data_IF_531204122943
#
_entry.id   IF_531204122943
#
_cell.length_a   1.000
_cell.length_b   1.000
_cell.length_c   1.000
_cell.angle_alpha   90.00
_cell.angle_beta   90.00
_cell.angle_gamma   90.00
#
_symmetry.space_group_name_H-M   'P 1'
#
loop_
_entity.id
_entity.type
_entity.pdbx_description
1 polymer ?
#
# COMPACT_ATOMS: atom_id res chain seq x y z
N UNK A 1 19.80 -8.91 14.57
CA UNK A 1 19.64 -8.62 12.97
C UNK A 1 18.93 -10.19 12.59
N UNK A 2 17.47 -9.67 11.96
CA UNK A 2 16.29 -10.25 12.09
C UNK A 2 17.24 -11.11 10.76
N UNK A 3 17.60 -12.45 10.12
CA UNK A 3 17.33 -13.38 9.24
C UNK A 3 16.14 -13.04 8.36
N UNK A 4 16.14 -12.80 7.15
CA UNK A 4 14.94 -12.79 6.43
C UNK A 4 14.47 -14.35 5.96
N UNK A 5 13.23 -14.78 6.05
CA UNK A 5 13.43 -15.99 5.67
C UNK A 5 13.35 -16.59 4.16
N UNK A 6 13.54 -17.62 3.43
CA UNK A 6 13.37 -18.34 2.75
C UNK A 6 12.26 -17.54 1.67
N UNK A 7 11.15 -17.69 2.08
CA UNK A 7 10.27 -17.21 1.37
C UNK A 7 10.00 -16.03 0.98
N UNK A 8 10.38 -15.03 1.88
CA UNK A 8 10.26 -13.58 1.27
C UNK A 8 11.14 -13.13 0.11
N UNK A 9 12.71 -13.43 0.18
CA UNK A 9 13.29 -13.70 -0.64
C UNK A 9 13.09 -14.14 -2.16
N UNK A 10 12.25 -15.24 -1.97
CA UNK A 10 11.70 -15.78 -3.84
C UNK A 10 11.09 -14.28 -4.46
N UNK A 11 9.80 -14.12 -3.11
CA UNK A 11 9.08 -12.63 -3.37
C UNK A 11 9.75 -11.39 -3.96
N UNK A 12 10.64 -11.50 -3.47
CA UNK A 12 11.94 -10.12 -3.39
C UNK A 12 12.11 -10.27 -5.02
N UNK A 13 12.85 -11.73 -5.22
CA UNK A 13 13.76 -11.93 -6.21
C UNK A 13 12.34 -12.02 -8.16
N UNK A 14 11.02 -12.43 -7.39
CA UNK A 14 10.12 -12.93 -8.27
C UNK A 14 9.39 -11.27 -8.84
N UNK A 15 9.51 -10.46 -8.23
CA UNK A 15 8.76 -8.72 -8.17
C UNK A 15 10.11 -8.18 -9.01
N UNK A 16 11.60 -8.34 -8.64
CA UNK A 16 12.35 -7.91 -9.31
C UNK A 16 12.36 -8.19 -11.37
N UNK A 17 12.12 -9.24 -11.34
CA UNK A 17 12.06 -9.96 -13.03
C UNK A 17 10.60 -9.35 -13.33
N UNK A 18 9.70 -9.30 -12.58
CA UNK A 18 8.14 -9.30 -13.51
C UNK A 18 8.37 -7.26 -13.26
N UNK A 19 9.13 -6.72 -12.65
CA UNK A 19 9.09 -5.38 -13.03
C UNK A 19 9.69 -5.06 -14.09
N UNK A 20 10.85 -5.65 -14.42
CA UNK A 20 11.82 -5.41 -15.90
C UNK A 20 10.65 -5.68 -17.15
N UNK A 21 9.87 -6.92 -16.78
CA UNK A 21 9.21 -7.00 -17.74
C UNK A 21 7.95 -6.10 -18.47
N UNK A 22 7.75 -5.89 -17.10
CA UNK A 22 6.39 -4.30 -17.13
C UNK A 22 7.54 -3.14 -17.54
N UNK A 23 8.07 -3.05 -17.49
CA UNK A 23 9.13 -1.72 -18.02
C UNK A 23 9.28 -1.85 -19.68
N UNK A 24 10.06 -3.29 -19.61
CA UNK A 24 10.29 -3.23 -21.24
C UNK A 24 8.76 -3.26 -22.02
N UNK A 25 7.77 -3.87 -21.61
CA UNK A 25 6.67 -4.06 -22.25
C UNK A 25 5.72 -2.75 -22.55
N UNK A 26 5.51 -2.03 -21.41
CA UNK A 26 5.09 -0.56 -21.32
C UNK A 26 5.81 0.58 -22.08
N UNK A 27 7.24 0.54 -21.69
CA UNK A 27 8.25 1.39 -22.67
C UNK A 27 7.93 0.99 -24.05
N UNK A 28 7.53 0.45 -24.74
CA UNK A 28 7.07 -0.29 -26.11
C UNK A 28 5.48 0.91 -26.66
N UNK A 29 4.72 1.19 -25.60
CA UNK A 29 3.41 1.07 -25.57
C UNK A 29 3.45 3.01 -25.37
N UNK A 30 4.26 3.83 -26.00
CA UNK A 30 4.42 5.07 -26.59
C UNK A 30 3.06 5.39 -26.79
N UNK A 31 1.94 6.26 -25.90
CA UNK A 31 1.19 7.22 -26.21
C UNK A 31 0.60 7.35 -25.04
N UNK A 32 1.09 8.94 -24.85
CA UNK A 32 0.89 9.48 -23.15
C UNK A 32 0.05 10.78 -22.88
N UNK A 33 -1.49 10.26 -22.90
CA UNK A 33 -2.80 10.92 -22.51
C UNK A 33 -3.27 10.26 -21.32
N UNK A 34 -2.65 9.76 -20.81
CA UNK A 34 -2.90 8.39 -19.37
C UNK A 34 -2.83 9.59 -18.43
N UNK A 35 -4.47 10.24 -17.67
CA UNK A 35 -4.26 10.88 -16.48
C UNK A 35 -3.59 10.39 -15.27
N UNK A 36 -3.29 9.19 -15.28
CA UNK A 36 -2.81 8.85 -14.14
C UNK A 36 -3.28 8.28 -12.96
N UNK A 37 -2.71 8.96 -11.47
CA UNK A 37 -3.07 8.81 -10.74
C UNK A 37 -4.73 10.13 -10.36
N UNK A 38 -4.77 10.65 -11.15
CA UNK A 38 -5.81 12.44 -11.05
C UNK A 38 -6.74 11.29 -11.86
N UNK A 39 -7.04 10.88 -12.82
CA UNK A 39 -7.72 9.82 -13.43
C UNK A 39 -8.10 8.92 -12.49
N UNK A 40 -7.65 8.29 -11.93
CA UNK A 40 -7.73 6.88 -11.23
C UNK A 40 -8.65 7.27 -9.35
N UNK A 41 -8.41 8.72 -9.59
CA UNK A 41 -8.93 9.44 -8.42
C UNK A 41 -10.60 9.65 -8.39
N UNK A 42 -10.39 10.24 -9.91
CA UNK A 42 -11.92 11.16 -10.65
C UNK A 42 -12.41 9.21 -10.72
N UNK A 43 -12.21 8.42 -10.94
CA UNK A 43 -12.77 7.14 -11.38
C UNK A 43 -13.36 6.36 -9.58
N UNK A 44 -12.30 6.81 -8.96
CA UNK A 44 -12.55 6.12 -7.09
C UNK A 44 -13.69 6.93 -6.67
N UNK A 45 -13.79 8.19 -7.46
CA UNK A 45 -15.17 9.05 -6.46
C UNK A 45 -16.01 8.71 -7.04
N UNK A 46 -16.58 8.67 -8.40
CA UNK A 46 -16.97 8.58 -9.48
C UNK A 46 -17.94 7.38 -9.04
N UNK A 47 -17.21 6.15 -8.13
CA UNK A 47 -17.75 4.95 -8.04
C UNK A 47 -17.69 4.95 -6.41
N UNK A 48 -18.29 6.20 -5.64
CA UNK A 48 -17.79 6.02 -4.31
C UNK A 48 -17.11 5.20 -3.82
N UNK A 49 -16.04 4.81 -4.07
CA UNK A 49 -15.00 3.89 -3.58
C UNK A 49 -14.07 4.72 -1.92
N UNK A 50 -14.08 4.59 -1.20
CA UNK A 50 -13.46 5.35 -0.40
C UNK A 50 -11.89 4.74 0.02
N UNK A 51 -11.19 4.61 -0.08
CA UNK A 51 -9.35 4.61 -0.71
C UNK A 51 -8.94 5.00 1.05
N UNK A 52 -7.66 4.47 1.02
CA UNK A 52 -6.59 5.14 2.56
C UNK A 52 -5.33 5.64 1.48
N UNK A 53 -5.03 6.34 1.89
CA UNK A 53 -3.54 7.04 1.35
C UNK A 53 -2.56 6.32 2.48
N UNK A 54 -1.83 6.59 2.07
CA UNK A 54 -0.16 6.51 2.60
C UNK A 54 -0.03 7.34 4.15
N UNK A 55 -0.39 8.93 3.72
CA UNK A 55 -0.87 9.76 4.93
C UNK A 55 -1.79 8.88 5.72
N UNK A 56 -2.97 8.94 5.34
CA UNK A 56 -3.89 8.24 6.49
C UNK A 56 -3.65 6.91 6.75
N UNK A 57 -2.76 6.29 6.61
CA UNK A 57 -2.51 5.14 6.95
C UNK A 57 -1.04 5.35 8.33
N UNK A 58 -0.23 6.50 7.62
CA UNK A 58 0.93 6.75 8.73
C UNK A 58 0.13 7.56 10.32
N UNK A 59 -1.51 7.61 9.55
CA UNK A 59 -2.25 8.65 11.15
C UNK A 59 -2.45 7.72 11.90
N UNK A 60 -3.05 6.11 11.15
CA UNK A 60 -3.93 5.13 12.09
C UNK A 60 -2.28 4.57 12.59
N UNK A 61 -1.31 4.32 11.82
CA UNK A 61 -0.10 4.12 12.60
C UNK A 61 0.45 4.49 14.03
N UNK A 62 0.44 6.13 14.15
CA UNK A 62 0.47 6.59 14.82
C UNK A 62 -0.51 6.92 16.16
N UNK A 63 -1.57 5.97 16.07
CA UNK A 63 -3.09 5.91 17.07
C UNK A 63 -2.37 4.86 17.25
N UNK A 64 -1.98 3.37 16.46
CA UNK A 64 -1.73 2.36 17.32
C UNK A 64 -0.39 2.55 17.96
N UNK A 65 0.07 2.87 17.65
CA UNK A 65 1.51 2.83 18.93
C UNK A 65 0.94 3.65 20.09
N UNK A 66 0.08 4.79 19.93
CA UNK A 66 0.06 5.52 20.84
C UNK A 66 -1.20 4.44 21.62
N UNK A 67 -1.89 3.67 21.02
CA UNK A 67 -2.86 3.09 21.94
C UNK A 67 -1.96 1.45 22.60
N UNK A 68 -1.04 1.05 22.29
CA UNK A 68 -0.17 0.28 23.31
C UNK A 68 -0.07 0.23 24.68
N UNK A 69 -0.14 -0.69 24.92
CA UNK A 69 -0.29 -1.12 26.73
C UNK A 69 1.09 -2.23 26.91
N UNK A 70 1.05 -1.71 27.95
CA UNK A 70 2.67 -2.46 28.62
C UNK A 70 3.65 -2.47 27.90
N UNK A 71 4.23 -4.08 27.37
CA UNK A 71 5.34 -3.95 26.33
C UNK A 71 4.98 -4.28 24.84
N UNK A 72 3.57 -4.02 24.71
CA UNK A 72 3.32 -4.30 23.15
C UNK A 72 3.94 -3.46 22.24
N UNK A 73 4.38 -3.18 21.30
CA UNK A 73 4.74 -2.40 20.31
C UNK A 73 4.31 -1.34 19.67
N UNK A 74 2.74 -1.82 19.38
CA UNK A 74 1.49 -1.53 19.21
C UNK A 74 0.13 -2.22 19.71
N UNK A 75 -1.33 -1.46 19.07
CA UNK A 75 -2.15 -2.32 19.43
C UNK A 75 -3.19 -1.57 18.21
N UNK A 76 -3.28 -2.99 17.37
CA UNK A 76 -4.18 -2.73 15.82
C UNK A 76 -5.33 -2.76 16.01
N UNK A 77 -5.99 -2.06 14.74
CA UNK A 77 -7.09 -2.50 15.03
C UNK A 77 -7.60 -3.04 14.24
N UNK A 78 -8.63 -4.04 14.82
CA UNK A 78 -8.87 -4.97 14.44
C UNK A 78 -10.49 -5.55 13.69
N UNK A 79 -10.84 -3.91 13.52
CA UNK A 79 -12.30 -3.84 12.70
C UNK A 79 -12.14 -2.73 11.74
N UNK A 80 -12.26 -3.10 10.17
CA UNK A 80 -12.79 -2.27 9.00
C UNK A 80 -13.28 -0.84 9.72
N UNK A 81 -14.33 -1.33 10.35
CA UNK A 81 -15.06 0.09 11.04
C UNK A 81 -14.08 1.18 11.70
N UNK A 82 -13.36 0.19 12.82
CA UNK A 82 -12.61 1.36 13.48
C UNK A 82 -11.30 1.84 13.04
N UNK A 83 -10.77 0.78 12.31
CA UNK A 83 -9.43 1.51 11.25
C UNK A 83 -10.23 2.60 10.30
N UNK A 84 -11.38 2.68 10.13
CA UNK A 84 -11.90 3.49 9.19
C UNK A 84 -12.24 5.08 9.27
N UNK A 85 -12.88 4.68 10.53
CA UNK A 85 -13.35 5.65 11.71
C UNK A 85 -12.62 6.43 12.33
N UNK A 86 -11.35 6.07 12.50
CA UNK A 86 -10.08 6.73 13.63
C UNK A 86 -9.24 7.82 12.87
#
# INVERSE_FOLDING_TARGET
MLKSTKAEQNNRNDSELVAKQIIENVHSLQNSNFPARKGLELLLKERDVRYVTYKDWKRLDSIEIKNATGLTPRRKFVTVKEMVGA
#
